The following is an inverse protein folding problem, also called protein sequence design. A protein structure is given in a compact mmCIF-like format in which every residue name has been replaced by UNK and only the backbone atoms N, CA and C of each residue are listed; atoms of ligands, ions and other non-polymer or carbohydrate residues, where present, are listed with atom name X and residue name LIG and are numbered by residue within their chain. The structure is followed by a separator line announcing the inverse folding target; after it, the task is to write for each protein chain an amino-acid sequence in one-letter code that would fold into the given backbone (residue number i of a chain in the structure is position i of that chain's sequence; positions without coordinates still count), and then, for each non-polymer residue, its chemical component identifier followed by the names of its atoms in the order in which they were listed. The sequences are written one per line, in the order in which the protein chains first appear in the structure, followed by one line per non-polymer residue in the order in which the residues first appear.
data_IF_622427022557
#
_entry.id   IF_622427022557
#
_cell.length_a   1.000
_cell.length_b   1.000
_cell.length_c   1.000
_cell.angle_alpha   90.00
_cell.angle_beta   90.00
_cell.angle_gamma   90.00
#
_symmetry.space_group_name_H-M   'P 1'
#
loop_
_entity.id
_entity.type
_entity.pdbx_description
1 polymer ?
#
# COMPACT_ATOMS: atom_id res chain seq x y z
N UNK A 1 -0.76 26.75 -0.28
CA UNK A 1 -1.49 27.80 0.23
C UNK A 1 -2.88 28.12 -0.36
N UNK A 2 -2.59 29.14 -1.69
CA UNK A 2 -3.30 29.76 -2.59
C UNK A 2 -3.71 29.15 -3.70
N UNK A 3 -2.67 28.44 -4.53
CA UNK A 3 -2.92 27.51 -5.53
C UNK A 3 -4.27 26.37 -4.73
N UNK A 4 -4.18 25.78 -3.95
CA UNK A 4 -4.20 24.52 -3.26
C UNK A 4 -6.10 25.45 -2.96
N UNK A 5 -6.17 26.08 -2.53
CA UNK A 5 -7.43 26.97 -2.06
C UNK A 5 -8.17 27.21 -3.15
N UNK A 6 -7.76 27.89 -4.44
CA UNK A 6 -8.16 28.31 -5.45
C UNK A 6 -8.53 26.77 -6.42
N UNK A 7 -8.41 25.83 -6.30
CA UNK A 7 -8.41 24.55 -6.92
C UNK A 7 -9.30 23.74 -6.19
N UNK A 8 -9.01 23.47 -5.19
CA UNK A 8 -10.44 23.21 -4.50
C UNK A 8 -11.49 24.34 -4.18
N UNK A 9 -11.78 25.51 -5.00
CA UNK A 9 -12.41 26.36 -5.03
C UNK A 9 -12.87 27.17 -3.83
N UNK A 10 -12.15 27.23 -2.80
CA UNK A 10 -12.23 28.00 -1.36
C UNK A 10 -11.87 28.97 -1.26
N UNK A 11 -12.08 29.78 -0.28
CA UNK A 11 -11.35 30.62 0.47
C UNK A 11 -9.73 30.45 1.14
N UNK A 12 -8.72 31.47 0.98
CA UNK A 12 -7.35 30.88 1.28
C UNK A 12 -7.50 30.96 2.75
N UNK A 13 -8.40 31.98 3.53
CA UNK A 13 -8.62 32.29 4.57
C UNK A 13 -9.60 30.48 5.69
N UNK A 14 -10.00 30.10 4.73
CA UNK A 14 -10.46 28.67 5.11
C UNK A 14 -9.10 27.64 5.50
N UNK A 15 -8.63 27.60 3.99
CA UNK A 15 -7.40 26.88 4.20
C UNK A 15 -6.27 27.06 5.63
N UNK A 16 -6.16 28.14 5.99
CA UNK A 16 -5.73 28.70 6.66
C UNK A 16 -6.09 28.36 8.26
N UNK A 17 -7.42 28.42 8.28
CA UNK A 17 -8.39 27.99 9.47
C UNK A 17 -8.07 26.84 9.88
N UNK A 18 -8.12 25.37 8.92
CA UNK A 18 -7.83 23.98 9.69
C UNK A 18 -6.22 23.84 9.00
N UNK A 19 -4.90 24.50 8.53
CA UNK A 19 -4.02 24.15 8.55
C UNK A 19 -3.04 24.92 8.46
N UNK A 20 -2.54 25.39 9.98
CA UNK A 20 -1.90 26.48 9.94
C UNK A 20 -0.39 26.68 9.80
N UNK A 21 0.34 25.80 9.03
CA UNK A 21 1.47 25.70 8.07
C UNK A 21 1.36 24.90 6.91
N UNK A 22 2.15 24.77 6.03
CA UNK A 22 1.98 23.80 4.32
C UNK A 22 2.65 22.89 4.88
N UNK A 23 3.59 22.45 6.26
CA UNK A 23 3.58 21.18 7.05
C UNK A 23 2.09 20.20 6.83
N UNK A 24 1.52 20.76 8.14
CA UNK A 24 -0.11 20.42 8.02
C UNK A 24 -0.81 20.16 7.39
N UNK A 25 -0.89 21.02 6.29
CA UNK A 25 -1.50 20.92 5.04
C UNK A 25 -1.24 19.40 4.53
N UNK A 26 -0.15 19.52 3.99
CA UNK A 26 0.79 17.90 3.22
C UNK A 26 0.84 17.45 4.00
N UNK A 27 0.83 17.29 5.64
CA UNK A 27 0.67 15.75 6.10
C UNK A 27 -1.30 15.74 6.19
N UNK A 28 -1.92 16.21 6.92
CA UNK A 28 -3.09 15.92 6.28
C UNK A 28 -3.58 15.13 5.22
N UNK A 29 -3.24 16.01 3.98
CA UNK A 29 -2.94 15.19 2.59
C UNK A 29 -2.78 13.82 2.74
N UNK A 30 -1.94 13.63 3.08
CA UNK A 30 -0.73 12.40 3.27
C UNK A 30 -1.87 10.95 4.11
N UNK A 31 -2.21 11.70 5.36
CA UNK A 31 -3.42 11.10 5.96
C UNK A 31 -4.24 10.60 5.30
N UNK A 32 -5.42 11.74 4.54
CA UNK A 32 -6.60 11.18 3.85
C UNK A 32 -6.12 10.36 2.86
N UNK A 33 -5.03 10.23 1.85
CA UNK A 33 -4.84 9.84 1.04
C UNK A 33 -4.28 8.19 1.34
N UNK A 34 -4.08 7.90 2.59
CA UNK A 34 -3.54 6.86 3.56
C UNK A 34 -5.05 5.51 3.80
N UNK A 35 -5.83 6.61 4.45
CA UNK A 35 -7.19 6.34 5.03
C UNK A 35 -7.63 5.49 3.56
N UNK A 36 -8.51 6.64 2.22
CA UNK A 36 -8.23 6.04 1.17
C UNK A 36 -7.67 4.97 0.53
N UNK A 37 -6.46 4.59 0.62
CA UNK A 37 -5.41 3.54 -0.16
C UNK A 37 -6.02 2.29 1.11
N UNK A 38 -6.09 2.63 2.83
CA UNK A 38 -6.55 1.41 3.06
C UNK A 38 -7.48 0.58 3.09
N UNK A 39 -9.02 1.90 2.57
CA UNK A 39 -10.28 1.42 2.27
C UNK A 39 -10.55 0.92 1.24
N UNK A 40 -9.56 1.41 0.23
CA UNK A 40 -9.62 0.51 -1.14
C UNK A 40 -9.00 -1.26 -1.09
N UNK A 41 -8.13 -1.16 -0.53
CA UNK A 41 -7.33 -2.43 -0.23
C UNK A 41 -8.54 -3.44 0.42
N UNK A 42 -9.17 -3.16 1.68
CA UNK A 42 -9.98 -3.63 2.14
C UNK A 42 -11.17 -3.84 1.87
N UNK A 43 -11.62 -3.44 1.21
CA UNK A 43 -12.76 -3.31 -0.10
C UNK A 43 -12.84 -4.58 -1.15
N UNK A 44 -11.96 -4.62 -2.10
CA UNK A 44 -10.88 -5.32 -2.68
C UNK A 44 -10.52 -6.92 -2.14
N UNK A 45 -10.31 -6.62 -1.25
CA UNK A 45 -10.12 -8.03 -0.41
C UNK A 45 -10.92 -8.77 0.88
N UNK A 46 -12.29 -7.48 1.23
CA UNK A 46 -13.36 -8.12 1.59
C UNK A 46 -14.11 -9.19 1.15
N UNK A 47 -14.28 -10.13 0.18
CA UNK A 47 -14.59 -11.07 -0.67
C UNK A 47 -13.46 -12.11 -0.69
N UNK A 48 -13.48 -12.09 0.65
CA UNK A 48 -11.98 -13.39 0.82
C UNK A 48 -12.16 -14.49 1.35
N UNK A 49 -12.59 -15.38 0.18
CA UNK A 49 -11.86 -16.12 -0.34
C UNK A 49 -10.41 -16.31 -0.93
N UNK A 50 -9.38 -15.02 -0.57
CA UNK A 50 -8.78 -14.70 -1.25
C UNK A 50 -7.55 -15.28 0.05
N UNK A 51 -6.87 -15.92 -0.62
CA UNK A 51 -5.63 -16.47 -0.03
C UNK A 51 -4.46 -15.23 0.39
N UNK A 52 -4.17 -15.52 1.80
CA UNK A 52 -3.18 -14.79 2.29
C UNK A 52 -2.14 -13.96 1.41
N UNK A 53 -1.64 -14.95 0.57
CA UNK A 53 -0.89 -14.31 -0.47
C UNK A 53 -1.61 -13.43 -1.69
N UNK A 54 -3.11 -13.38 -1.69
CA UNK A 54 -3.29 -12.21 -2.71
C UNK A 54 -3.96 -11.28 -2.06
N UNK A 55 -4.28 -11.47 -0.69
CA UNK A 55 -4.33 -10.29 0.28
C UNK A 55 -2.78 -9.38 0.41
N UNK A 56 -1.61 -10.37 0.79
CA UNK A 56 -0.44 -9.22 0.77
C UNK A 56 -0.10 -8.52 -1.00
N UNK A 57 -0.29 -9.23 -1.98
CA UNK A 57 -0.65 -8.73 -3.28
C UNK A 57 -1.10 -7.58 -3.58
N UNK A 58 -2.51 -7.45 -3.06
CA UNK A 58 -3.55 -6.85 -3.06
C UNK A 58 -3.05 -5.34 -2.10
N UNK A 59 -2.28 -5.85 -1.04
CA UNK A 59 -1.98 -4.51 -0.37
C UNK A 59 -1.01 -3.52 -0.88
N UNK A 60 0.43 -4.53 -1.57
CA UNK A 60 1.91 -4.07 -2.21
C UNK A 60 1.45 -3.29 -3.42
N UNK A 61 -0.16 -3.90 -3.78
CA UNK A 61 -0.41 -3.42 -5.40
C UNK A 61 -0.86 -1.56 -5.18
N UNK A 62 -1.36 -1.32 -3.89
CA UNK A 62 -2.00 0.11 -3.83
C UNK A 62 -0.79 0.90 -3.67
N UNK A 63 0.67 0.74 -3.46
CA UNK A 63 1.67 1.25 -3.52
C UNK A 63 2.18 1.54 -5.07
N UNK A 64 1.40 0.90 -6.32
CA UNK A 64 1.51 1.32 -7.66
C UNK A 64 0.66 2.26 -7.97
N UNK A 65 1.50 3.13 -8.79
CA UNK A 65 0.42 4.28 -9.37
C UNK A 65 -0.47 3.46 -10.80
N UNK A 66 -1.22 2.73 -10.20
CA UNK A 66 -2.11 2.08 -10.97
C UNK A 66 -3.69 3.10 -11.94
N UNK A 67 -3.85 4.09 -11.19
CA UNK A 67 -4.85 4.58 -11.33
C UNK A 67 -4.89 6.28 -11.15
N UNK A 68 -5.96 7.26 -11.25
CA UNK A 68 -5.67 8.62 -10.69
C UNK A 68 -5.24 8.89 -9.51
N UNK A 69 -6.16 8.14 -8.59
CA UNK A 69 -5.60 8.00 -6.74
C UNK A 69 -4.29 7.74 -6.43
N UNK A 70 -4.13 6.74 -6.37
CA UNK A 70 -2.46 5.72 -6.45
C UNK A 70 -1.64 6.56 -7.20
N UNK A 71 -1.72 7.02 -8.15
CA UNK A 71 -0.55 8.01 -8.88
C UNK A 71 -0.50 9.52 -7.93
N UNK A 72 -1.90 10.21 -7.53
CA UNK A 72 -1.72 11.36 -6.73
C UNK A 72 -0.98 10.62 -5.07
N UNK A 73 -1.57 9.96 -4.66
CA UNK A 73 -1.05 9.17 -3.20
C UNK A 73 0.74 9.39 -3.18
N UNK A 74 1.25 8.75 -4.13
CA UNK A 74 2.51 8.38 -4.82
C UNK A 74 3.29 9.35 -4.75
N UNK A 75 2.87 10.14 -5.61
CA UNK A 75 3.22 11.98 -5.97
C UNK A 75 3.43 12.49 -4.85
N UNK A 76 2.37 12.57 -3.95
CA UNK A 76 2.55 13.37 -2.37
C UNK A 76 3.37 12.33 -1.54
N UNK A 77 3.71 11.73 -1.34
CA UNK A 77 4.07 11.18 -0.86
C UNK A 77 5.59 11.10 -0.99
N UNK A 78 6.25 10.79 -2.28
CA UNK A 78 7.29 11.30 -2.83
C UNK A 78 7.88 12.44 -2.65
N UNK A 79 7.01 13.59 -2.92
CA UNK A 79 7.30 15.04 -2.83
C UNK A 79 7.33 15.36 -1.54
N UNK A 80 6.53 14.61 -0.51
CA UNK A 80 6.60 15.00 0.72
C UNK A 80 8.31 14.48 1.66
N UNK A 81 8.66 12.95 1.11
CA UNK A 81 9.89 12.80 1.52
C UNK A 81 10.78 13.07 1.25
N UNK A 82 10.93 13.73 -0.04
CA UNK A 82 12.19 14.75 -0.31
C UNK A 82 12.20 16.07 -0.14
N UNK A 83 11.11 17.01 0.42
CA UNK A 83 10.61 17.80 1.41
C UNK A 83 11.19 18.03 2.99
N UNK A 84 11.01 16.43 3.03
CA UNK A 84 11.03 16.12 4.34
C UNK A 84 13.03 16.08 4.69
N UNK A 85 13.85 15.68 3.84
CA UNK A 85 15.01 15.45 3.85
C UNK A 85 15.53 16.82 3.89
N UNK A 86 15.38 18.34 3.36
CA UNK A 86 15.33 19.26 3.64
C UNK A 86 15.41 20.40 4.40
N UNK A 87 13.75 20.20 5.06
CA UNK A 87 13.05 21.50 5.60
C UNK A 87 12.86 20.73 6.96
N UNK A 88 13.65 21.31 7.53
CA UNK A 88 13.37 20.94 9.42
C UNK A 88 12.25 20.87 10.00
N UNK A 89 11.45 21.80 9.21
CA UNK A 89 9.78 21.94 9.85
C UNK A 89 9.49 20.67 9.61
N UNK A 90 9.83 20.19 7.86
CA UNK A 90 8.83 19.29 8.10
C UNK A 90 9.36 17.64 8.49
N UNK A 91 10.69 18.00 8.90
CA UNK A 91 11.48 16.51 9.51
C UNK A 91 10.81 16.39 10.71
N UNK A 92 10.04 17.80 11.60
CA UNK A 92 10.08 17.27 12.64
C UNK A 92 8.23 16.44 13.00
N UNK A 93 7.96 16.50 11.83
CA UNK A 93 6.49 15.83 11.78
C UNK A 93 6.67 14.64 11.89
N UNK A 94 5.49 13.70 12.15
CA UNK A 94 5.75 12.39 12.23
C UNK A 94 5.57 11.77 10.92
N UNK A 95 6.08 12.14 9.89
CA UNK A 95 5.81 11.51 8.73
C UNK A 95 6.64 10.27 8.14
N UNK A 96 6.78 9.48 8.88
CA UNK A 96 7.50 7.88 9.09
C UNK A 96 5.81 7.33 10.21
N UNK A 97 5.12 7.65 10.89
CA UNK A 97 4.43 7.24 11.22
C UNK A 97 3.02 6.08 10.19
N UNK A 98 2.73 6.83 9.39
CA UNK A 98 2.33 6.11 8.06
C UNK A 98 2.85 5.12 7.45
N UNK A 99 4.13 5.40 6.58
CA UNK A 99 5.34 3.96 6.32
C UNK A 99 4.92 3.05 7.64
N UNK A 100 5.67 3.34 9.26
CA UNK A 100 5.80 2.24 9.95
C UNK A 100 4.28 1.61 10.35
N UNK A 101 3.40 2.38 10.30
CA UNK A 101 1.42 1.35 10.47
C UNK A 101 1.60 -0.12 9.52
N UNK A 102 2.06 0.71 7.93
CA UNK A 102 1.76 -0.22 6.58
C UNK A 102 2.73 -1.50 6.74
N UNK A 103 4.07 -1.15 7.67
CA UNK A 103 5.01 -1.95 7.30
C UNK A 103 4.85 -3.27 8.68
N UNK A 104 3.97 -2.55 9.46
CA UNK A 104 3.74 -3.67 10.62
C UNK A 104 2.52 -4.56 10.61
N UNK A 105 1.73 -3.74 9.39
CA UNK A 105 0.50 -4.42 9.32
C UNK A 105 0.99 -5.83 8.03
N UNK A 106 1.33 -5.04 7.07
CA UNK A 106 2.09 -5.90 6.33
C UNK A 106 3.19 -7.51 6.60
N UNK A 107 3.55 -6.70 7.74
CA UNK A 107 4.14 -8.16 8.82
C UNK A 107 3.34 -8.55 9.47
N UNK A 108 2.08 -8.20 10.04
CA UNK A 108 1.01 -9.00 10.51
C UNK A 108 0.25 -10.13 9.20
N UNK A 109 0.03 -9.61 8.72
CA UNK A 109 -0.40 -10.74 7.38
C UNK A 109 0.88 -11.76 7.03
N UNK A 110 2.27 -11.81 6.83
CA UNK A 110 3.14 -12.17 6.64
C UNK A 110 3.15 -13.14 7.79
N UNK A 111 2.83 -13.20 9.16
CA UNK A 111 3.22 -13.81 10.36
C UNK A 111 2.09 -14.77 10.09
N UNK A 112 0.55 -13.83 9.84
CA UNK A 112 -0.57 -14.75 9.84
C UNK A 112 -0.03 -16.07 9.28
N UNK A 113 0.13 -15.88 7.71
CA UNK A 113 0.64 -16.61 6.62
C UNK A 113 1.71 -18.13 6.98
N UNK A 114 2.81 -17.45 7.90
CA UNK A 114 3.31 -18.69 8.33
C UNK A 114 2.65 -19.60 9.19
N UNK A 115 1.70 -18.87 9.69
CA UNK A 115 1.41 -19.22 11.06
C UNK A 115 0.32 -20.52 10.46
N UNK A 116 -0.39 -20.68 9.52
CA UNK A 116 -0.85 -21.45 8.38
C UNK A 116 0.07 -22.11 7.54
N UNK A 117 1.60 -22.04 7.68
CA UNK A 117 2.11 -22.73 6.88
C UNK A 117 2.45 -23.02 5.12
N UNK A 118 1.99 -21.28 4.84
CA UNK A 118 1.76 -20.99 3.49
C UNK A 118 3.23 -20.29 3.13
N UNK A 119 4.07 -20.00 4.32
CA UNK A 119 5.54 -19.39 3.75
C UNK A 119 6.75 -20.26 3.75
N UNK A 120 7.68 -19.76 2.65
CA UNK A 120 8.85 -20.84 3.14
C UNK A 120 9.01 -20.30 4.19
N UNK A 121 10.22 -21.50 5.53
CA UNK A 121 10.35 -21.57 6.64
C UNK A 121 11.76 -20.54 6.78
N UNK A 122 11.95 -20.00 8.28
CA UNK A 122 13.13 -19.14 8.76
C UNK A 122 13.30 -17.28 7.68
N UNK A 123 12.03 -17.49 7.77
CA UNK A 123 11.93 -15.88 7.11
C UNK A 123 11.00 -15.29 8.34
N UNK A 124 12.24 -13.98 8.47
CA UNK A 124 11.71 -12.62 9.06
C UNK A 124 10.61 -11.97 8.70
N UNK A 125 9.50 -11.79 9.35
CA UNK A 125 8.29 -11.36 8.63
C UNK A 125 8.62 -9.80 8.90
N UNK A 126 9.37 -9.11 9.76
CA UNK A 126 9.54 -7.72 9.44
C UNK A 126 10.34 -7.35 8.46
N UNK A 127 11.43 -8.15 8.38
CA UNK A 127 12.20 -7.94 7.56
C UNK A 127 12.01 -8.17 6.09
N UNK A 128 10.96 -9.01 5.53
CA UNK A 128 10.45 -9.30 4.44
C UNK A 128 8.92 -7.87 3.99
N UNK A 129 8.91 -7.27 5.52
CA UNK A 129 7.48 -6.87 5.47
C UNK A 129 8.01 -5.28 4.84
N UNK A 130 9.49 -4.62 5.20
CA UNK A 130 10.41 -3.84 5.20
C UNK A 130 10.74 -3.79 3.62
N UNK A 131 11.34 -5.54 2.88
CA UNK A 131 11.98 -5.14 1.77
C UNK A 131 10.65 -5.12 0.78
N UNK A 132 9.56 -5.71 0.81
CA UNK A 132 8.47 -5.68 -0.13
C UNK A 132 8.14 -4.39 -0.22
N UNK A 133 7.70 -3.61 0.93
CA UNK A 133 7.19 -2.20 1.21
C UNK A 133 8.30 -1.42 0.38
N UNK A 134 9.54 -1.21 0.69
CA UNK A 134 10.71 -0.80 -0.15
C UNK A 134 10.59 -0.76 -1.93
N UNK A 135 10.59 -2.29 -2.24
CA UNK A 135 10.63 -2.66 -3.82
C UNK A 135 9.39 -1.86 -4.21
N UNK A 136 8.14 -2.19 -3.18
CA UNK A 136 6.38 -1.62 -4.01
C UNK A 136 6.78 0.01 -4.08
N UNK A 137 7.37 0.91 -3.17
CA UNK A 137 7.83 2.16 -4.06
C UNK A 137 8.78 2.38 -4.65
N UNK A 138 9.69 1.51 -4.79
CA UNK A 138 11.02 1.73 -5.99
C UNK A 138 10.17 1.62 -7.06
N UNK A 139 9.29 0.68 -7.47
CA UNK A 139 8.51 0.41 -8.42
C UNK A 139 8.01 1.23 -8.29
N UNK A 140 7.12 1.84 -8.03
CA UNK A 140 5.91 3.16 -7.83
C UNK A 140 6.85 4.00 -8.87
N UNK A 141 7.48 5.12 -8.34
CA UNK A 141 8.64 5.73 -8.79
C UNK A 141 8.91 5.36 -10.02
N UNK A 142 9.41 4.14 -10.20
CA UNK A 142 9.50 3.56 -11.90
C UNK A 142 8.89 3.88 -13.10
N UNK A 143 7.56 3.17 -12.36
CA UNK A 143 6.39 3.65 -13.32
C UNK A 143 5.93 4.82 -13.33
N UNK A 144 6.09 5.92 -12.26
CA UNK A 144 6.09 7.44 -12.55
C UNK A 144 6.63 8.11 -13.06
N UNK A 145 8.11 7.46 -13.73
CA UNK A 145 9.27 8.43 -14.22
C UNK A 145 9.64 7.57 -15.83
N UNK A 146 8.21 6.60 -16.30
CA UNK A 146 8.15 5.91 -17.29
C UNK A 146 9.52 4.99 -17.75
N UNK A 147 10.05 4.43 -16.50
CA UNK A 147 11.04 3.33 -16.90
C UNK A 147 10.59 2.01 -16.94
N UNK A 148 9.50 2.17 -16.45
CA UNK A 148 8.90 0.41 -15.99
C UNK A 148 7.17 0.77 -16.61
N UNK A 149 6.52 -0.07 -17.17
CA UNK A 149 4.83 -0.22 -17.77
C UNK A 149 4.43 -0.78 -15.67
N UNK A 150 2.81 -0.52 -15.48
CA UNK A 150 2.68 -0.91 -14.29
C UNK A 150 2.35 -2.62 -14.63
N UNK A 151 2.39 -3.53 -15.22
CA UNK A 151 1.98 -4.90 -15.38
C UNK A 151 3.79 -5.47 -15.59
N UNK A 152 4.95 -4.64 -15.54
CA UNK A 152 6.23 -4.88 -15.26
C UNK A 152 6.26 -4.99 -13.72
N UNK A 153 5.43 -3.83 -13.00
CA UNK A 153 6.02 -3.54 -11.86
C UNK A 153 5.03 -5.07 -11.29
N UNK A 154 3.97 -5.01 -11.75
CA UNK A 154 3.03 -6.28 -11.08
C UNK A 154 3.82 -7.61 -10.85
N UNK A 155 4.47 -7.91 -12.53
CA UNK A 155 5.11 -9.23 -12.66
C UNK A 155 6.49 -9.41 -11.72
N UNK A 156 7.39 -8.45 -10.98
CA UNK A 156 8.34 -8.08 -10.08
C UNK A 156 7.50 -8.35 -8.54
N UNK A 157 6.29 -7.47 -8.29
CA UNK A 157 5.99 -7.92 -6.96
C UNK A 157 5.72 -9.70 -7.23
N UNK A 158 4.66 -10.05 -7.77
CA UNK A 158 4.47 -11.18 -8.26
C UNK A 158 5.73 -12.21 -7.97
N UNK A 159 6.86 -11.98 -8.44
CA UNK A 159 8.03 -12.45 -8.84
C UNK A 159 8.93 -12.88 -7.21
N UNK A 160 8.30 -11.67 -6.63
CA UNK A 160 9.06 -11.74 -5.30
C UNK A 160 8.40 -12.38 -4.33
N UNK A 161 6.95 -12.15 -4.01
CA UNK A 161 5.78 -12.85 -3.48
C UNK A 161 6.10 -14.70 -3.86
N UNK A 162 5.89 -15.23 -5.16
CA UNK A 162 6.33 -16.43 -5.26
C UNK A 162 7.45 -17.09 -4.58
N UNK A 163 8.58 -16.51 -4.42
CA UNK A 163 9.72 -17.00 -3.49
C UNK A 163 9.33 -16.87 -2.15
N UNK A 164 8.33 -16.29 -1.51
CA UNK A 164 8.18 -15.50 -0.29
C UNK A 164 6.93 -16.78 0.00
N UNK A 165 6.27 -16.98 -0.56
CA UNK A 165 4.77 -17.97 -0.61
C UNK A 165 5.48 -19.29 -0.92
N UNK A 166 4.09 -20.58 -0.52
CA UNK A 166 4.48 -21.92 -0.72
C UNK A 166 3.38 -21.87 -2.03
N UNK A 167 3.68 -22.38 -2.84
CA UNK A 167 2.83 -23.20 -3.96
C UNK A 167 1.37 -23.36 -2.95
N UNK A 168 0.53 -22.93 -3.37
CA UNK A 168 -0.98 -23.30 -3.32
C UNK A 168 -0.91 -24.75 -3.30
N UNK A 169 -1.21 -25.60 -2.13
CA UNK A 169 -1.57 -26.66 -1.95
C UNK A 169 -2.95 -27.23 -2.79
N UNK A 170 -3.20 -28.61 -3.53
CA UNK A 170 -4.27 -28.64 -4.63
C UNK A 170 -5.24 -28.80 -3.35
N UNK A 171 -5.15 -28.97 -2.21
CA UNK A 171 -6.57 -29.88 -1.21
C UNK A 171 -6.86 -27.83 -0.79
N UNK A 172 -6.82 -27.07 -1.36
CA UNK A 172 -7.49 -25.26 -0.89
C UNK A 172 -8.25 -25.36 -1.67
N UNK A 173 -8.47 -26.29 -2.96
CA UNK A 173 -9.51 -25.95 -4.02
C UNK A 173 -10.99 -27.00 -3.00
N UNK A 174 -11.93 -26.39 -2.67
CA UNK A 174 -13.36 -26.74 -1.96
C UNK A 174 -14.09 -27.50 -2.69
N UNK A 175 -14.29 -28.95 -2.77
CA UNK A 175 -14.88 -29.59 -3.49
C UNK A 175 -16.25 -28.93 -3.48
N UNK A 176 -16.76 -28.18 -4.38
CA UNK A 176 -18.22 -28.04 -4.37
C UNK A 176 -19.12 -28.97 -4.74
N UNK A 177 -20.26 -29.32 -3.49
CA UNK A 177 -21.57 -29.95 -3.74
C UNK A 177 -21.42 -31.12 -4.83
N UNK A 178 -21.25 -32.11 -3.73
CA UNK A 178 -22.23 -33.39 -3.97
C UNK A 178 -23.69 -32.97 -4.10
N UNK A 179 -24.35 -33.06 -5.56
CA UNK A 179 -25.28 -32.87 -5.16
C UNK A 179 -25.56 -34.36 -5.01
N UNK A 180 -26.54 -35.23 -4.05
CA UNK A 180 -27.27 -36.29 -3.57
C UNK A 180 -28.63 -36.31 -4.45
N UNK A 181 -28.34 -36.60 -5.72
CA UNK A 181 -29.63 -37.34 -6.22
C UNK A 181 -30.01 -38.79 -5.36
N UNK A 182 -31.04 -38.72 -4.74
CA UNK A 182 -31.80 -39.98 -4.57
C UNK A 182 -33.28 -39.59 -4.89
N UNK A 183 -33.67 -40.62 -5.70
CA UNK A 183 -34.46 -41.21 -6.40
C UNK A 183 -35.95 -40.93 -5.26
#
# INVERSE_FOLDING_TARGET
MRTVAAEAGVSVSLVQYYFDTKAELLHGTLEHLERRSVERWRERTRDAQSSTRAIAEGFLAEALPTDAESRAHHLVWTSYAVLAMTDPDLAAHPFVDGPNRRERELADILADAATRGELHPGRDHRAEAARLLALSHGLGTSVLVGQRSTDDAHAILAYHLDRLFLPATAGDLHPAARKEDTT
#
